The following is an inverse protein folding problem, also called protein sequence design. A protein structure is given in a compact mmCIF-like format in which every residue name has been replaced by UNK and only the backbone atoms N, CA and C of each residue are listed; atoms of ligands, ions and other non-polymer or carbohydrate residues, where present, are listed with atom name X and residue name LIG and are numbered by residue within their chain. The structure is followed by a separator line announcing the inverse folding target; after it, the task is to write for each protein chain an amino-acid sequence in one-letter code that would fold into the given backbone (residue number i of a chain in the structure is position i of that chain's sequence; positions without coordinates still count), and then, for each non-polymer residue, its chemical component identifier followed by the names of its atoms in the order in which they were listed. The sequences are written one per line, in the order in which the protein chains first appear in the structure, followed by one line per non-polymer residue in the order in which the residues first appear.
data_IF_418743967837
#
_entry.id   IF_418743967837
#
_cell.length_a   1.000
_cell.length_b   1.000
_cell.length_c   1.000
_cell.angle_alpha   90.00
_cell.angle_beta   90.00
_cell.angle_gamma   90.00
#
_symmetry.space_group_name_H-M   'P 1'
#
loop_
_entity.id
_entity.type
_entity.pdbx_description
1 polymer ?
#
# COMPACT_ATOMS: atom_id res chain seq x y z
N UNK A 1 15.37 -44.40 46.61
CA UNK A 1 16.06 -43.09 45.70
C UNK A 1 15.48 -43.20 44.74
N UNK A 2 14.67 -41.98 44.54
CA UNK A 2 14.14 -41.22 43.36
C UNK A 2 14.70 -40.64 42.56
N UNK A 3 14.71 -41.43 41.07
CA UNK A 3 15.89 -41.13 40.23
C UNK A 3 15.48 -39.11 39.56
N UNK A 4 16.65 -38.46 39.68
CA UNK A 4 16.25 -36.97 39.84
C UNK A 4 16.09 -36.40 38.04
N UNK A 5 15.01 -35.96 38.12
CA UNK A 5 14.04 -35.15 37.22
C UNK A 5 14.94 -34.33 36.12
N UNK A 6 15.65 -33.51 37.16
CA UNK A 6 16.22 -32.20 36.59
C UNK A 6 17.19 -32.17 35.56
N UNK A 7 17.38 -33.49 34.90
CA UNK A 7 18.34 -33.30 33.44
C UNK A 7 16.92 -33.39 32.46
N UNK A 8 16.10 -34.33 32.51
CA UNK A 8 15.03 -33.86 31.62
C UNK A 8 14.29 -32.33 32.11
N UNK A 9 14.12 -31.52 33.47
CA UNK A 9 13.61 -30.68 33.42
C UNK A 9 14.36 -29.48 32.44
N UNK A 10 15.62 -29.55 32.55
CA UNK A 10 16.24 -28.63 32.05
C UNK A 10 16.33 -28.48 30.21
N UNK A 11 16.74 -30.10 29.35
CA UNK A 11 15.96 -30.19 28.25
C UNK A 11 14.86 -30.10 27.80
N UNK A 12 13.58 -29.88 28.56
CA UNK A 12 12.16 -28.97 28.47
C UNK A 12 12.37 -27.53 28.74
N UNK A 13 13.17 -26.81 29.47
CA UNK A 13 13.53 -25.72 29.68
C UNK A 13 14.18 -24.94 28.30
N UNK A 14 15.42 -25.82 28.06
CA UNK A 14 15.75 -25.67 26.90
C UNK A 14 15.19 -25.76 25.38
N UNK A 15 14.98 -26.21 25.14
CA UNK A 15 13.68 -26.38 24.17
C UNK A 15 12.69 -25.66 23.76
N UNK A 16 12.05 -24.91 25.40
CA UNK A 16 10.96 -24.32 25.05
C UNK A 16 11.47 -22.64 25.09
N UNK A 17 12.63 -22.56 25.71
CA UNK A 17 13.31 -21.29 25.48
C UNK A 17 14.07 -20.99 23.83
N UNK A 18 14.79 -22.27 23.37
CA UNK A 18 15.00 -22.30 21.96
C UNK A 18 13.80 -21.68 20.67
N UNK A 19 12.05 -22.60 21.44
CA UNK A 19 11.15 -22.21 20.49
C UNK A 19 10.32 -21.17 20.63
N UNK A 20 10.43 -20.29 21.86
CA UNK A 20 10.02 -19.17 22.56
C UNK A 20 10.82 -17.49 21.65
N UNK A 21 12.27 -17.94 21.50
CA UNK A 21 13.26 -17.54 21.05
C UNK A 21 12.96 -17.22 19.91
N UNK A 22 12.99 -18.22 18.74
CA UNK A 22 13.05 -18.58 17.56
C UNK A 22 11.51 -17.68 17.00
N UNK A 23 9.94 -18.06 18.10
CA UNK A 23 8.94 -17.21 17.86
C UNK A 23 9.09 -15.55 18.34
N UNK A 24 9.42 -15.47 18.75
CA UNK A 24 9.65 -13.83 19.20
C UNK A 24 10.35 -13.37 18.39
N UNK A 25 11.91 -13.72 17.69
CA UNK A 25 12.44 -13.26 17.09
C UNK A 25 12.27 -13.13 15.54
N UNK A 26 11.38 -13.60 15.23
CA UNK A 26 10.29 -14.00 13.83
C UNK A 26 9.36 -12.81 13.69
N UNK A 27 8.30 -12.72 15.19
CA UNK A 27 7.03 -11.91 15.40
C UNK A 27 7.77 -10.56 15.47
N UNK A 28 8.94 -10.18 15.83
CA UNK A 28 9.32 -9.06 16.37
C UNK A 28 9.43 -8.11 15.21
N UNK A 29 10.19 -8.65 14.13
CA UNK A 29 10.77 -7.61 13.00
C UNK A 29 9.34 -7.71 11.75
N UNK A 30 8.55 -8.78 11.70
CA UNK A 30 7.43 -8.82 10.96
C UNK A 30 6.67 -7.52 11.42
N UNK A 31 6.46 -7.44 12.42
CA UNK A 31 5.29 -6.65 12.71
C UNK A 31 5.60 -5.25 12.73
N UNK A 32 7.01 -4.92 12.88
CA UNK A 32 7.69 -3.45 12.91
C UNK A 32 8.05 -2.89 11.54
N UNK A 33 8.13 -3.56 10.64
CA UNK A 33 7.66 -3.56 9.23
C UNK A 33 6.54 -2.78 8.93
N UNK A 34 5.13 -4.08 9.76
CA UNK A 34 4.32 -3.42 9.06
C UNK A 34 3.36 -1.72 9.91
N UNK A 35 3.74 -2.00 10.91
CA UNK A 35 3.04 -0.82 11.52
C UNK A 35 4.01 0.81 10.53
N UNK A 36 5.40 0.45 10.71
CA UNK A 36 6.04 1.61 9.46
C UNK A 36 5.65 1.73 8.20
N UNK A 37 5.67 1.07 7.42
CA UNK A 37 4.19 0.47 6.44
C UNK A 37 2.92 1.04 6.50
N UNK A 38 2.41 0.04 7.41
CA UNK A 38 0.93 0.73 7.47
C UNK A 38 0.22 1.87 6.81
N UNK A 39 0.76 3.04 7.16
CA UNK A 39 0.71 4.01 7.49
C UNK A 39 0.50 5.20 5.89
N UNK A 40 1.98 4.60 5.40
CA UNK A 40 2.28 5.21 3.98
C UNK A 40 0.96 3.90 3.01
N UNK A 41 0.91 3.10 2.92
CA UNK A 41 -0.04 1.97 2.71
C UNK A 41 -1.35 2.39 2.58
N UNK A 42 -2.19 2.77 3.82
CA UNK A 42 -3.25 3.15 3.74
C UNK A 42 -3.35 4.52 3.30
N UNK A 43 -3.05 5.23 2.97
CA UNK A 43 -2.74 7.17 1.98
C UNK A 43 -2.35 6.69 0.74
N UNK A 44 -1.73 5.67 0.17
CA UNK A 44 -1.84 5.62 -1.14
C UNK A 44 -3.07 4.96 -1.51
N UNK A 45 -3.25 3.26 -0.69
CA UNK A 45 -4.96 2.93 -0.95
C UNK A 45 -5.89 4.06 -0.67
N UNK A 46 -6.42 4.92 0.33
CA UNK A 46 -7.58 5.94 -0.21
C UNK A 46 -7.04 7.01 -0.94
N UNK A 47 -6.02 7.24 -1.39
CA UNK A 47 -5.61 7.91 -2.54
C UNK A 47 -6.23 6.67 -4.18
N UNK A 48 -5.83 5.88 -4.25
CA UNK A 48 -6.37 5.06 -5.36
C UNK A 48 -7.97 5.43 -5.22
N UNK A 49 -8.45 4.51 -3.85
CA UNK A 49 -10.06 4.61 -3.84
C UNK A 49 -10.51 5.49 -3.99
N UNK A 50 -10.15 6.30 -4.19
CA UNK A 50 -10.83 7.82 -3.92
C UNK A 50 -10.55 7.69 -5.77
N UNK A 51 -9.47 7.90 -6.33
CA UNK A 51 -9.58 8.11 -8.26
C UNK A 51 -10.16 6.78 -8.69
N UNK A 52 -10.43 5.47 -8.40
CA UNK A 52 -11.31 4.70 -8.68
C UNK A 52 -13.12 5.02 -8.71
N UNK A 53 -13.40 5.74 -7.51
CA UNK A 53 -14.84 5.83 -7.31
C UNK A 53 -14.97 7.02 -7.60
N UNK A 54 -14.02 8.11 -8.33
CA UNK A 54 -14.65 9.34 -8.58
C UNK A 54 -15.00 8.52 -10.54
N UNK A 55 -14.21 7.88 -11.05
CA UNK A 55 -14.68 6.97 -12.44
C UNK A 55 -15.65 6.45 -12.51
N UNK A 56 -16.02 5.46 -11.49
CA UNK A 56 -17.42 4.67 -11.05
C UNK A 56 -18.92 5.58 -11.54
N UNK A 57 -18.53 6.60 -10.43
CA UNK A 57 -19.43 7.87 -10.02
C UNK A 57 -20.17 8.27 -11.20
N UNK A 58 -18.69 8.90 -12.38
CA UNK A 58 -18.62 9.17 -13.83
C UNK A 58 -18.99 8.13 -14.52
N UNK A 59 -19.38 7.05 -14.37
CA UNK A 59 -19.44 5.77 -15.54
C UNK A 59 -21.13 5.84 -15.48
N UNK A 60 -21.47 5.43 -13.40
CA UNK A 60 -22.72 5.66 -13.19
C UNK A 60 -23.78 6.80 -13.81
N UNK A 61 -23.10 7.94 -13.79
CA UNK A 61 -23.83 9.38 -14.42
C UNK A 61 -24.21 9.51 -15.99
N UNK A 62 -23.11 8.91 -16.47
CA UNK A 62 -23.25 8.90 -17.93
C UNK A 62 -24.22 7.78 -19.17
N UNK A 63 -25.23 7.61 -18.69
CA UNK A 63 -25.96 6.88 -19.75
C UNK A 63 -25.66 6.89 -20.74
N UNK A 64 -25.19 7.90 -21.59
CA UNK A 64 -24.59 8.06 -23.10
C UNK A 64 -23.61 7.66 -23.62
N UNK A 65 -22.30 7.66 -22.81
CA UNK A 65 -21.14 8.11 -22.78
C UNK A 65 -20.45 6.59 -21.99
N UNK A 66 -21.13 5.69 -21.55
CA UNK A 66 -21.46 4.91 -20.64
C UNK A 66 -19.56 3.60 -21.12
N UNK A 67 -19.43 3.99 -22.62
CA UNK A 67 -18.28 2.63 -23.22
C UNK A 67 -17.39 3.47 -22.84
N UNK A 68 -17.44 4.99 -23.28
CA UNK A 68 -15.58 5.35 -23.10
C UNK A 68 -15.39 5.49 -21.95
N UNK A 69 -16.35 5.77 -20.90
CA UNK A 69 -15.99 5.66 -19.39
C UNK A 69 -15.76 4.65 -18.89
N UNK A 70 -16.61 3.53 -18.93
CA UNK A 70 -16.40 2.05 -18.48
C UNK A 70 -14.26 1.68 -19.36
N UNK A 71 -14.17 1.81 -20.04
CA UNK A 71 -13.33 1.49 -20.87
C UNK A 71 -12.08 2.31 -19.78
N UNK A 72 -12.39 3.74 -19.58
CA UNK A 72 -11.09 4.52 -19.02
C UNK A 72 -11.15 3.70 -17.44
N UNK A 73 -12.49 3.13 -16.96
CA UNK A 73 -12.76 2.68 -15.60
C UNK A 73 -11.70 1.55 -15.25
N UNK A 74 -12.22 0.59 -16.39
CA UNK A 74 -11.00 -0.88 -16.97
C UNK A 74 -9.84 -0.51 -16.75
N UNK A 75 -9.41 0.19 -17.76
CA UNK A 75 -7.77 0.41 -17.55
C UNK A 75 -7.49 1.19 -15.97
N UNK A 76 -7.93 1.85 -15.39
CA UNK A 76 -7.86 2.77 -14.17
C UNK A 76 -7.79 1.19 -13.15
N UNK A 77 -8.54 0.16 -13.20
CA UNK A 77 -8.77 -1.11 -12.38
C UNK A 77 -7.04 -2.05 -12.39
N UNK A 78 -6.69 -1.71 -13.91
CA UNK A 78 -5.71 -2.67 -14.64
C UNK A 78 -4.76 -2.14 -13.88
N UNK A 79 -4.78 -0.35 -13.97
CA UNK A 79 -3.11 -0.13 -13.44
C UNK A 79 -3.11 0.36 -11.93
N UNK A 80 -3.93 0.68 -11.61
CA UNK A 80 -4.21 1.12 -9.74
C UNK A 80 -4.39 -0.15 -9.16
N UNK A 81 -4.20 -1.45 -9.51
CA UNK A 81 -4.36 -3.09 -8.86
C UNK A 81 -3.04 -2.24 -7.94
N UNK A 82 -2.68 -3.17 -6.28
CA UNK A 82 -2.23 -3.72 -5.57
C UNK A 82 -0.90 -3.77 -5.86
N UNK A 83 -0.82 -4.83 -7.20
CA UNK A 83 0.51 -5.23 -7.50
C UNK A 83 0.96 -4.20 -8.35
N UNK A 84 0.61 -3.61 -9.25
CA UNK A 84 1.09 -2.62 -10.05
C UNK A 84 1.49 -1.33 -8.95
N UNK A 85 0.57 -0.56 -7.87
CA UNK A 85 1.16 0.14 -7.40
C UNK A 85 1.70 0.17 -6.25
N UNK A 86 2.00 -1.58 -5.93
CA UNK A 86 2.87 -1.40 -5.11
C UNK A 86 4.60 -2.16 -5.76
N UNK A 87 4.37 -2.57 -7.07
CA UNK A 87 5.83 -3.04 -7.73
C UNK A 87 7.04 -2.61 -7.43
N UNK A 88 7.71 -3.51 -7.35
CA UNK A 88 9.29 -2.74 -7.31
C UNK A 88 9.85 -1.89 -8.60
N UNK A 89 9.20 -1.73 -9.44
CA UNK A 89 9.33 -0.02 -10.37
C UNK A 89 9.22 1.16 -9.19
N UNK A 90 8.37 1.02 -8.29
CA UNK A 90 8.14 2.18 -7.42
C UNK A 90 8.60 2.44 -6.00
N UNK A 91 9.13 0.88 -5.20
CA UNK A 91 9.69 0.63 -4.48
C UNK A 91 10.94 -0.19 -4.01
N UNK A 92 11.67 0.01 -2.96
CA UNK A 92 12.79 -0.60 -2.52
C UNK A 92 12.54 -1.57 -2.06
N UNK A 93 12.92 -3.03 -1.48
CA UNK A 93 13.31 -3.52 -0.93
C UNK A 93 13.01 -3.38 0.60
N UNK A 94 13.62 -2.19 1.48
CA UNK A 94 13.32 -1.23 2.36
C UNK A 94 12.11 -0.61 2.53
N UNK A 95 10.90 -0.45 1.73
CA UNK A 95 9.68 0.28 1.28
C UNK A 95 10.01 1.45 1.34
N UNK A 96 11.36 1.93 0.94
CA UNK A 96 11.12 3.71 0.49
C UNK A 96 11.04 3.60 -1.18
N UNK A 97 10.66 5.06 -1.67
CA UNK A 97 10.19 4.97 -2.75
C UNK A 97 10.87 5.48 -3.89
N UNK A 98 11.18 5.17 -4.92
CA UNK A 98 11.81 5.52 -6.22
C UNK A 98 11.74 6.94 -6.87
N UNK A 99 10.86 7.24 -6.43
CA UNK A 99 10.20 8.29 -7.44
C UNK A 99 10.17 9.93 -6.72
N UNK A 100 10.23 10.60 -7.42
CA UNK A 100 10.48 12.32 -6.74
C UNK A 100 9.38 12.91 -6.00
N UNK A 101 8.95 12.11 -4.77
CA UNK A 101 8.11 12.69 -4.01
C UNK A 101 7.75 13.98 -3.03
N UNK A 102 9.28 14.81 -2.97
CA UNK A 102 9.77 15.96 -2.66
C UNK A 102 9.47 16.94 -3.42
N UNK A 103 8.59 17.42 -4.02
CA UNK A 103 8.09 18.44 -4.87
C UNK A 103 8.52 19.55 -4.35
N UNK A 104 9.26 19.89 -5.38
CA UNK A 104 10.09 21.01 -5.47
C UNK A 104 10.79 21.95 -4.20
N UNK A 105 11.70 20.90 -3.50
CA UNK A 105 12.59 21.80 -2.33
C UNK A 105 11.60 21.33 -0.95
N UNK A 106 10.47 20.87 -1.17
CA UNK A 106 9.91 20.52 0.62
C UNK A 106 10.83 20.00 1.62
N UNK A 107 11.33 20.71 3.19
CA UNK A 107 11.97 20.06 3.80
C UNK A 107 11.23 19.07 4.63
N UNK A 108 10.16 19.03 4.83
CA UNK A 108 9.44 17.96 5.26
C UNK A 108 8.45 17.36 4.08
N UNK A 109 8.96 15.80 3.89
CA UNK A 109 8.32 14.74 3.00
C UNK A 109 7.03 13.89 3.86
N UNK A 110 5.93 14.39 3.42
CA UNK A 110 4.75 13.22 4.58
C UNK A 110 3.97 12.69 3.61
N UNK A 111 3.27 11.35 4.19
CA UNK A 111 2.95 10.31 3.09
C UNK A 111 2.07 10.90 2.17
N UNK A 112 1.46 11.76 2.03
CA UNK A 112 0.51 12.71 1.11
C UNK A 112 0.91 12.75 0.07
N UNK A 113 2.36 13.44 0.07
CA UNK A 113 3.49 13.98 -1.09
C UNK A 113 3.96 12.68 -1.71
N UNK A 114 3.94 11.72 -0.93
CA UNK A 114 4.49 10.01 -1.55
C UNK A 114 2.99 9.44 -2.50
N UNK A 115 2.28 9.46 -1.71
CA UNK A 115 1.11 9.35 -2.74
C UNK A 115 0.86 10.07 -3.37
N UNK A 116 0.56 11.15 -3.38
CA UNK A 116 0.40 12.57 -4.86
C UNK A 116 1.49 12.41 -5.60
N UNK A 117 2.70 12.29 -5.12
CA UNK A 117 3.71 11.88 -6.27
C UNK A 117 4.03 10.43 -6.89
N UNK A 118 2.65 9.17 -6.34
CA UNK A 118 3.35 8.03 -7.25
C UNK A 118 2.83 8.35 -8.83
N UNK A 119 3.97 7.94 -9.50
CA UNK A 119 3.46 8.08 -10.92
C UNK A 119 2.16 7.64 -11.49
N UNK A 120 1.54 6.40 -11.29
CA UNK A 120 -0.14 5.95 -11.91
C UNK A 120 -0.65 7.14 -10.77
N UNK A 121 -0.59 7.23 -9.94
CA UNK A 121 -1.77 8.11 -9.00
C UNK A 121 -1.61 9.57 -9.82
N UNK A 122 -0.51 10.67 -9.97
CA UNK A 122 -0.41 11.49 -10.76
C UNK A 122 -1.13 11.33 -12.29
N UNK A 123 -0.69 10.22 -12.93
CA UNK A 123 -1.41 9.73 -14.22
C UNK A 123 -3.05 9.67 -14.04
N UNK A 124 -3.15 9.22 -13.40
CA UNK A 124 -5.11 8.97 -13.16
C UNK A 124 -5.62 10.09 -12.47
N UNK A 125 -4.76 11.07 -11.74
CA UNK A 125 -5.54 12.35 -11.34
C UNK A 125 -5.49 12.96 -12.28
N UNK A 126 -4.75 13.40 -12.93
CA UNK A 126 -4.77 13.76 -14.45
C UNK A 126 -5.99 13.47 -14.92
N UNK A 127 -6.10 12.14 -15.48
CA UNK A 127 -6.75 11.61 -16.32
C UNK A 127 -8.13 12.26 -15.24
N UNK A 128 -8.76 11.86 -14.46
CA UNK A 128 -9.85 11.99 -13.56
C UNK A 128 -10.06 13.44 -13.42
N UNK A 129 -9.25 14.51 -13.55
CA UNK A 129 -9.40 15.84 -13.29
C UNK A 129 -10.27 16.41 -14.98
N UNK A 130 -9.66 15.82 -16.03
CA UNK A 130 -10.06 15.94 -16.80
C UNK A 130 -11.20 15.65 -17.43
N UNK A 131 -11.94 14.08 -16.66
CA UNK A 131 -12.59 13.48 -17.08
C UNK A 131 -13.95 14.66 -16.12
N UNK A 132 -13.92 15.34 -15.03
CA UNK A 132 -14.69 15.89 -13.81
C UNK A 132 -15.06 17.74 -14.62
N UNK A 133 -13.70 17.90 -15.82
CA UNK A 133 -14.23 19.18 -16.63
C UNK A 133 -15.24 18.81 -17.83
N UNK A 134 -14.58 17.45 -18.52
CA UNK A 134 -15.05 17.40 -19.78
C UNK A 134 -16.77 17.24 -19.26
N UNK A 135 -17.03 16.34 -18.16
CA UNK A 135 -18.55 16.47 -17.93
C UNK A 135 -18.96 17.59 -17.31
N UNK A 136 -18.59 18.39 -16.67
CA UNK A 136 -18.83 19.88 -16.04
C UNK A 136 -19.42 19.03 -14.60
N UNK A 137 -18.85 18.43 -13.77
CA UNK A 137 -18.29 18.29 -12.65
C UNK A 137 -17.97 18.21 -11.07
N UNK A 138 -17.10 19.91 -11.76
CA UNK A 138 -16.21 20.60 -11.00
C UNK A 138 -17.50 21.65 -9.65
#
# INVERSE_FOLDING_TARGET
SHPSDIHRLQQEHATAGYRDGVTVSKAGSIQAGFDEGFGLGATIGLTVGRLLGMLEGIVGALATAASVASGLLAEARAELNVRSVFSEVYWNADGTWKYDAAGEGREDVVFSHVAGAHPLVRKWSAVVDEQMRVWGLE
#
